data_IF_641877847770
#
_entry.id   IF_641877847770
#
_cell.length_a   1.000
_cell.length_b   1.000
_cell.length_c   1.000
_cell.angle_alpha   90.00
_cell.angle_beta   90.00
_cell.angle_gamma   90.00
#
_symmetry.space_group_name_H-M   'P 1'
#
loop_
_entity.id
_entity.type
_entity.pdbx_description
1 polymer ?
#
# COMPACT_ATOMS: atom_id res chain seq x y z
N UNK A 1 23.91 -1.30 -18.10
CA UNK A 1 23.73 -2.46 -18.96
C UNK A 1 22.12 -2.87 -19.16
N UNK A 2 21.67 -1.85 -20.04
CA UNK A 2 20.02 -2.02 -20.06
C UNK A 2 19.32 -3.49 -20.24
N UNK A 3 18.28 -3.62 -19.68
CA UNK A 3 17.53 -4.95 -19.71
C UNK A 3 17.15 -4.69 -21.12
N UNK A 4 16.66 -5.65 -22.02
CA UNK A 4 16.27 -5.14 -23.25
C UNK A 4 15.96 -7.08 -23.38
N UNK A 5 15.31 -7.28 -22.38
CA UNK A 5 14.41 -8.67 -22.02
C UNK A 5 12.73 -8.42 -22.17
N UNK A 6 12.21 -8.84 -23.31
CA UNK A 6 10.95 -8.87 -23.43
C UNK A 6 10.16 -9.57 -21.89
N UNK A 7 9.14 -8.47 -21.40
CA UNK A 7 9.01 -8.64 -20.11
C UNK A 7 7.82 -9.97 -20.15
N UNK A 8 8.50 -11.25 -19.34
CA UNK A 8 8.00 -12.63 -19.63
C UNK A 8 6.14 -12.06 -19.58
N UNK A 9 5.46 -12.84 -20.10
CA UNK A 9 4.24 -13.30 -20.33
C UNK A 9 3.01 -13.27 -19.02
N UNK A 10 3.22 -12.46 -17.79
CA UNK A 10 2.35 -12.40 -16.78
C UNK A 10 1.84 -10.93 -16.64
N UNK A 11 1.82 -9.76 -17.68
CA UNK A 11 1.27 -8.16 -17.16
C UNK A 11 0.01 -8.53 -17.79
N UNK A 12 -1.27 -7.79 -17.20
CA UNK A 12 -2.15 -7.85 -17.72
C UNK A 12 -2.34 -7.01 -19.27
N UNK A 13 -2.99 -7.97 -20.15
CA UNK A 13 -2.82 -7.04 -21.24
C UNK A 13 -3.38 -6.02 -21.48
N UNK A 14 -4.15 -5.42 -20.66
CA UNK A 14 -4.89 -4.22 -20.55
C UNK A 14 -4.20 -2.74 -20.21
N UNK A 15 -2.96 -3.57 -19.47
CA UNK A 15 -1.87 -2.42 -18.98
C UNK A 15 -0.95 -2.12 -20.00
N UNK A 16 -0.82 -3.40 -20.82
CA UNK A 16 0.48 -3.32 -21.72
C UNK A 16 -0.52 -2.80 -23.20
N UNK A 17 -1.58 -2.31 -23.26
CA UNK A 17 -2.01 -2.29 -24.35
C UNK A 17 -1.91 -0.48 -24.07
N UNK A 18 -2.70 -0.30 -22.91
CA UNK A 18 -2.58 1.62 -22.52
C UNK A 18 -0.82 2.17 -22.68
N UNK A 19 -0.21 1.01 -21.85
CA UNK A 19 1.02 2.18 -22.07
C UNK A 19 1.72 2.33 -23.07
N UNK A 20 1.37 1.60 -24.42
CA UNK A 20 1.88 1.49 -25.81
C UNK A 20 0.90 2.51 -26.51
N UNK A 21 -0.48 2.72 -26.36
CA UNK A 21 -0.83 4.05 -26.73
C UNK A 21 -0.39 4.75 -26.62
N UNK A 22 -0.12 5.32 -25.27
CA UNK A 22 0.75 6.68 -24.85
C UNK A 22 1.87 6.51 -25.32
N UNK A 23 2.31 5.96 -25.92
CA UNK A 23 4.52 6.12 -26.02
C UNK A 23 4.90 5.35 -24.76
N UNK A 24 4.55 5.43 -23.47
CA UNK A 24 5.38 5.82 -22.31
C UNK A 24 6.44 4.55 -22.08
N UNK A 25 6.37 3.45 -23.26
CA UNK A 25 7.27 2.51 -22.81
C UNK A 25 8.57 2.79 -23.81
N UNK A 26 8.78 3.90 -24.79
CA UNK A 26 9.69 4.41 -25.57
C UNK A 26 9.96 5.17 -25.14
N UNK A 27 9.73 6.23 -24.70
CA UNK A 27 10.17 7.51 -24.12
C UNK A 27 10.79 7.50 -22.54
N UNK A 28 11.92 7.39 -22.75
CA UNK A 28 12.93 7.09 -21.24
C UNK A 28 12.78 8.32 -20.55
N UNK A 29 11.88 9.46 -20.73
CA UNK A 29 12.23 10.77 -20.11
C UNK A 29 10.93 10.82 -19.11
N UNK A 30 9.87 9.99 -19.54
CA UNK A 30 9.24 9.88 -18.60
C UNK A 30 9.21 8.84 -17.39
N UNK A 31 10.05 8.38 -17.64
CA UNK A 31 10.88 7.28 -16.09
C UNK A 31 11.91 7.84 -15.24
N UNK A 32 11.40 7.84 -14.25
CA UNK A 32 12.43 8.16 -13.15
C UNK A 32 12.69 7.28 -12.02
N UNK A 33 14.20 7.19 -11.95
CA UNK A 33 14.41 6.77 -10.71
C UNK A 33 13.46 6.66 -9.04
N UNK A 34 13.71 5.97 -8.85
CA UNK A 34 12.36 5.79 -7.63
C UNK A 34 13.36 7.12 -6.53
N UNK A 35 14.54 6.57 -6.46
CA UNK A 35 14.93 7.28 -5.23
C UNK A 35 16.44 8.16 -5.71
N UNK A 36 16.73 8.16 -7.36
CA UNK A 36 17.98 8.05 -7.97
C UNK A 36 19.49 7.78 -7.74
N UNK A 37 18.82 6.28 -6.84
CA UNK A 37 19.86 5.17 -6.26
C UNK A 37 19.65 3.79 -7.54
N UNK A 38 20.93 3.75 -8.53
CA UNK A 38 21.10 2.82 -8.76
C UNK A 38 20.84 1.51 -8.66
N UNK A 39 20.93 1.42 -7.47
CA UNK A 39 20.91 0.00 -6.52
C UNK A 39 19.25 -0.64 -6.23
N UNK A 40 18.21 0.02 -6.72
CA UNK A 40 17.23 -0.46 -6.43
C UNK A 40 16.78 -1.77 -7.06
N UNK A 41 17.26 -2.32 -7.95
CA UNK A 41 16.98 -3.53 -8.41
C UNK A 41 17.19 -4.99 -7.48
N UNK A 42 18.59 -4.56 -6.86
CA UNK A 42 18.92 -5.39 -5.63
C UNK A 42 17.68 -5.25 -4.63
N UNK A 43 17.47 -4.42 -4.17
CA UNK A 43 16.47 -4.07 -2.92
C UNK A 43 15.13 -4.40 -3.35
N UNK A 44 14.31 -4.56 -4.93
CA UNK A 44 13.27 -4.96 -5.39
C UNK A 44 13.22 -6.30 -5.48
N UNK A 45 14.26 -6.63 -5.95
CA UNK A 45 14.75 -8.20 -6.51
C UNK A 45 14.66 -9.52 -5.02
N UNK A 46 15.32 -8.69 -4.01
CA UNK A 46 15.10 -9.46 -2.86
C UNK A 46 14.37 -9.37 -1.92
N UNK A 47 13.09 -8.19 -2.32
CA UNK A 47 11.60 -8.85 -1.79
C UNK A 47 11.30 -9.90 -1.84
N UNK A 48 10.37 -10.53 -0.43
CA UNK A 48 10.17 -11.58 0.38
C UNK A 48 9.95 -12.51 -0.94
N UNK A 49 10.45 -13.73 -0.64
CA UNK A 49 10.07 -15.16 -1.66
C UNK A 49 9.27 -15.70 -1.02
N UNK A 50 8.69 -15.95 0.41
CA UNK A 50 7.14 -16.03 0.26
C UNK A 50 6.11 -14.87 0.71
N UNK A 51 5.45 -15.56 -0.36
CA UNK A 51 4.05 -14.87 -0.79
C UNK A 51 3.35 -14.48 0.53
N UNK A 52 2.71 -15.62 1.48
CA UNK A 52 2.52 -15.07 2.92
C UNK A 52 2.83 -14.12 3.31
N UNK A 53 3.79 -14.10 3.68
CA UNK A 53 4.86 -12.96 4.43
C UNK A 53 3.86 -11.57 3.90
N UNK A 54 4.52 -11.45 2.47
CA UNK A 54 4.51 -10.51 2.00
C UNK A 54 2.74 -10.19 1.66
N UNK A 55 1.95 -11.02 1.78
CA UNK A 55 0.38 -10.48 1.70
C UNK A 55 0.20 -10.25 3.04
N UNK A 56 0.46 -10.49 4.42
CA UNK A 56 0.01 -10.14 5.40
C UNK A 56 1.15 -8.67 5.97
N UNK A 57 2.40 -8.43 5.19
CA UNK A 57 3.07 -7.10 5.16
C UNK A 57 1.94 -5.86 4.58
N UNK A 58 1.38 -6.33 3.63
CA UNK A 58 0.44 -5.30 2.87
C UNK A 58 -0.52 -5.20 3.58
N UNK A 59 -0.92 -5.89 4.42
CA UNK A 59 -2.61 -5.88 5.10
C UNK A 59 -2.15 -4.72 6.51
N UNK A 60 -0.83 -5.08 7.11
CA UNK A 60 -0.02 -4.22 8.00
C UNK A 60 -0.03 -2.37 7.58
N UNK A 61 0.49 -2.47 6.15
CA UNK A 61 0.67 -1.31 5.61
C UNK A 61 -0.65 -0.61 5.58
N UNK A 62 -1.32 -1.58 5.02
CA UNK A 62 -3.16 -0.55 4.75
C UNK A 62 -3.33 -0.14 6.13
N UNK A 63 -3.35 -1.00 7.45
CA UNK A 63 -3.58 -0.31 8.56
C UNK A 63 -2.67 1.06 9.06
N UNK A 64 -1.45 0.80 8.76
CA UNK A 64 -0.75 2.06 8.93
C UNK A 64 -0.91 3.37 8.45
N UNK A 65 -1.66 3.38 6.87
CA UNK A 65 -2.05 4.19 6.64
C UNK A 65 -3.38 4.66 7.01
N UNK A 66 -4.58 4.05 7.59
CA UNK A 66 -5.44 3.97 8.10
C UNK A 66 -4.85 5.11 9.48
N UNK A 67 -4.10 4.75 10.09
CA UNK A 67 -3.71 5.29 11.49
C UNK A 67 -3.15 6.55 10.46
N UNK A 68 -2.40 6.66 10.13
CA UNK A 68 -1.31 7.67 9.50
C UNK A 68 -2.58 8.62 8.82
N UNK A 69 -3.90 8.94 8.18
CA UNK A 69 -4.81 9.15 7.58
C UNK A 69 -5.40 10.13 8.57
N UNK A 70 -6.16 9.06 10.10
CA UNK A 70 -6.83 9.62 11.20
C UNK A 70 -5.61 10.44 12.11
N UNK A 71 -4.67 10.33 11.88
CA UNK A 71 -3.45 11.55 12.78
C UNK A 71 -3.87 12.69 11.45
N UNK A 72 -3.41 12.56 10.19
CA UNK A 72 -3.54 13.75 9.56
C UNK A 72 -5.15 14.57 9.61
N UNK A 73 -6.59 13.75 9.56
CA UNK A 73 -7.03 14.34 9.57
C UNK A 73 -7.88 15.04 11.07
N UNK A 74 -6.98 14.74 12.43
CA UNK A 74 -6.97 15.66 13.36
C UNK A 74 -6.38 16.58 13.33
N UNK A 75 -5.58 17.11 11.87
CA UNK A 75 -4.77 18.18 12.11
C UNK A 75 -3.39 18.05 12.67
N UNK A 76 -2.98 16.69 13.18
CA UNK A 76 -1.80 16.22 13.78
C UNK A 76 -0.77 15.65 12.71
N UNK A 77 0.40 16.12 12.79
CA UNK A 77 1.37 16.04 12.54
C UNK A 77 1.92 14.53 12.68
N UNK A 78 1.82 13.59 12.14
CA UNK A 78 2.63 12.24 12.65
C UNK A 78 3.92 12.23 12.81
N UNK A 79 4.57 13.11 12.56
CA UNK A 79 6.50 13.17 13.21
C UNK A 79 5.81 14.28 14.36
N UNK A 80 5.24 14.37 15.21
CA UNK A 80 5.18 15.58 16.24
C UNK A 80 5.37 14.72 17.63
N UNK A 81 5.57 15.66 18.22
CA UNK A 81 5.23 15.29 19.81
C UNK A 81 3.74 15.25 19.99
N UNK A 82 2.73 15.66 19.25
CA UNK A 82 1.51 15.74 19.36
C UNK A 82 0.45 14.53 19.22
N UNK A 83 1.54 13.33 17.83
CA UNK A 83 0.90 12.40 17.17
C UNK A 83 1.20 11.02 18.91
N UNK A 84 0.03 10.08 18.37
CA UNK A 84 -0.02 9.02 19.79
C UNK A 84 1.26 8.62 19.41
N UNK A 85 1.97 8.39 20.89
CA UNK A 85 3.25 7.08 21.10
C UNK A 85 3.04 6.00 20.49
N UNK A 86 1.99 5.34 20.74
CA UNK A 86 1.59 3.56 19.93
C UNK A 86 0.64 3.67 19.08
N UNK A 87 0.86 2.48 18.50
CA UNK A 87 -0.84 1.83 17.98
C UNK A 87 -1.65 1.82 19.10
N UNK A 88 -1.13 1.20 20.07
CA UNK A 88 -2.55 1.06 21.30
C UNK A 88 -3.42 2.45 21.33
N UNK A 89 -2.24 3.44 21.58
CA UNK A 89 -2.90 4.95 21.85
C UNK A 89 -3.93 5.75 20.72
N UNK A 90 -3.36 4.95 19.61
CA UNK A 90 -4.07 6.08 18.45
C UNK A 90 -5.16 4.86 18.20
N UNK A 91 -5.12 3.64 18.22
CA UNK A 91 -6.73 2.97 18.05
C UNK A 91 -7.62 3.45 19.47
N UNK A 92 -7.47 3.53 20.56
CA UNK A 92 -8.12 3.91 21.71
C UNK A 92 -8.63 5.33 21.24
N UNK A 93 -7.72 6.03 20.67
CA UNK A 93 -8.05 7.69 20.27
C UNK A 93 -8.85 7.89 19.09
N UNK A 94 -8.43 7.36 18.23
CA UNK A 94 -9.32 7.74 16.58
C UNK A 94 -10.40 6.77 16.74
N UNK A 95 -10.35 5.32 17.47
CA UNK A 95 -11.42 4.50 16.76
C UNK A 95 -12.17 4.21 18.24
N UNK A 96 -11.55 4.08 19.67
CA UNK A 96 -12.07 3.43 20.66
C UNK A 96 -11.53 2.39 21.18
N UNK A 97 -10.78 1.81 20.54
CA UNK A 97 -10.63 0.14 20.69
C UNK A 97 -9.58 -0.24 21.46
N UNK A 98 -9.52 -0.57 23.09
CA UNK A 98 -9.49 -0.61 23.88
C UNK A 98 -8.36 -1.73 23.79
N UNK A 99 -7.14 -1.86 24.40
CA UNK A 99 -6.18 -3.06 24.31
C UNK A 99 -5.94 -3.83 23.37
N UNK A 100 -6.44 -3.11 22.17
CA UNK A 100 -6.28 -4.10 20.80
C UNK A 100 -7.41 -4.90 20.41
N UNK A 101 -8.17 -4.73 21.38
CA UNK A 101 -9.55 -5.81 20.96
C UNK A 101 -10.73 -4.83 20.34
N UNK A 102 -10.65 -5.46 19.25
CA UNK A 102 -12.27 -4.89 18.43
C UNK A 102 -13.46 -5.25 19.03
N UNK A 103 -13.15 -6.44 19.77
CA UNK A 103 -14.61 -7.08 20.69
C UNK A 103 -14.74 -5.63 21.82
N UNK A 104 -14.04 -4.62 22.35
CA UNK A 104 -13.95 -3.45 22.70
C UNK A 104 -14.99 -2.32 22.38
N UNK A 105 -15.41 -2.50 20.97
CA UNK A 105 -16.36 -1.39 20.37
C UNK A 105 -17.45 -2.65 20.11
N UNK A 106 -18.66 -1.45 19.68
CA UNK A 106 -19.67 -1.68 19.51
C UNK A 106 -19.99 -2.07 18.17
N UNK A 107 -21.21 -3.06 17.61
CA UNK A 107 -21.19 -4.00 16.12
C UNK A 107 -21.25 -3.28 15.40
N UNK A 108 -21.98 -2.01 14.93
CA UNK A 108 -22.28 -0.89 14.08
C UNK A 108 -20.74 -0.47 13.49
N UNK A 109 -19.92 -0.09 15.09
CA UNK A 109 -18.75 0.44 14.90
C UNK A 109 -17.53 -0.16 14.02
N UNK A 110 -17.74 -1.52 14.87
CA UNK A 110 -17.06 -2.59 14.21
C UNK A 110 -16.89 -2.37 12.38
N UNK A 111 -18.57 -3.05 11.93
CA UNK A 111 -18.76 -2.83 10.47
C UNK A 111 -18.59 -1.65 10.07
N UNK A 112 -18.77 -0.14 10.52
CA UNK A 112 -18.01 0.92 10.17
C UNK A 112 -16.53 1.11 9.79
N UNK A 113 -15.54 0.42 10.39
CA UNK A 113 -13.86 0.40 10.53
C UNK A 113 -13.88 -0.93 9.37
N UNK A 114 -14.50 -1.37 9.02
CA UNK A 114 -14.32 -2.82 8.04
C UNK A 114 -14.59 -2.23 6.71
N UNK A 115 -15.13 -0.52 6.33
CA UNK A 115 -15.16 -0.25 5.52
C UNK A 115 -13.73 0.43 4.73
N UNK A 116 -12.64 0.34 5.73
CA UNK A 116 -11.32 1.18 5.71
C UNK A 116 -10.32 0.27 4.51
N UNK A 117 -10.48 -0.89 4.53
CA UNK A 117 -9.81 -1.96 4.13
C UNK A 117 -10.29 -2.90 3.41
N UNK A 118 -10.50 -3.34 2.59
CA UNK A 118 -10.82 -4.65 1.73
C UNK A 118 -9.35 -5.42 0.78
N UNK A 119 -9.81 -6.73 1.13
CA UNK A 119 -8.89 -7.99 0.40
C UNK A 119 -10.29 -8.46 -0.75
N UNK A 120 -9.63 -8.59 -1.41
CA UNK A 120 -10.68 -8.41 -2.58
C UNK A 120 -10.05 -9.47 -3.65
N UNK A 121 -10.32 -10.78 -3.62
CA UNK A 121 -10.14 -11.98 -4.30
C UNK A 121 -10.95 -12.01 -5.85
N UNK A 122 -10.15 -11.97 -6.87
CA UNK A 122 -10.12 -12.55 -8.36
C UNK A 122 -9.88 -13.15 -9.21
N UNK A 123 -10.22 -13.62 -10.40
CA UNK A 123 -9.23 -14.95 -11.03
C UNK A 123 -9.51 -16.28 -10.86
N UNK A 124 -9.01 -17.55 -11.00
CA UNK A 124 -9.47 -18.76 -10.84
C UNK A 124 -9.01 -18.88 -9.63
N UNK A 125 -9.21 -19.78 -9.20
CA UNK A 125 -9.01 -20.51 -7.35
C UNK A 125 -7.69 -21.29 -7.58
N UNK A 126 -7.28 -21.97 -8.68
CA UNK A 126 -5.76 -22.69 -9.00
C UNK A 126 -5.54 -21.59 -9.13
N UNK A 127 -5.10 -20.47 -9.42
CA UNK A 127 -4.03 -19.06 -9.78
C UNK A 127 -5.14 -17.60 -9.46
N UNK A 128 -5.10 -17.35 -8.27
CA UNK A 128 -5.89 -16.02 -7.78
C UNK A 128 -5.20 -15.05 -7.68
N UNK A 129 -5.72 -14.15 -7.94
CA UNK A 129 -5.63 -12.46 -7.68
C UNK A 129 -5.65 -11.88 -6.53
N UNK A 130 -4.92 -11.20 -5.47
CA UNK A 130 -5.61 -10.63 -4.77
C UNK A 130 -5.00 -9.12 -4.23
N UNK A 131 -6.10 -8.64 -4.42
CA UNK A 131 -6.02 -7.12 -4.44
C UNK A 131 -6.39 -6.57 -2.73
N UNK A 132 -5.36 -5.87 -2.48
CA UNK A 132 -5.81 -5.10 -0.89
C UNK A 132 -5.77 -3.43 -1.49
N UNK A 133 -7.20 -3.57 -0.69
CA UNK A 133 -7.51 -1.20 -1.12
C UNK A 133 -7.68 -0.83 -0.09
N UNK A 134 -6.98 -0.04 0.52
CA UNK A 134 -7.49 1.14 1.93
C UNK A 134 -8.09 2.08 1.34
N UNK A 135 -8.85 2.75 2.44
CA UNK A 135 -9.03 4.06 2.20
C UNK A 135 -7.89 5.14 3.37
N UNK A 136 -6.53 5.03 3.22
CA UNK A 136 -5.86 5.31 4.04
C UNK A 136 -5.29 6.48 3.74
N UNK A 137 -4.21 7.25 3.95
CA UNK A 137 -3.12 8.78 3.45
C UNK A 137 -3.04 9.01 2.05
N UNK A 138 -3.05 7.58 1.42
CA UNK A 138 -2.68 7.47 -0.26
C UNK A 138 -1.54 8.66 -0.29
N UNK A 139 -0.76 8.10 -1.26
CA UNK A 139 0.43 8.75 -1.89
C UNK A 139 0.30 9.41 -2.87
N UNK A 140 0.97 10.97 -2.84
CA UNK A 140 0.41 11.88 -4.63
C UNK A 140 2.08 11.29 -4.96
N UNK A 141 1.77 11.50 -6.42
CA UNK A 141 2.99 11.39 -7.19
C UNK A 141 4.33 11.62 -7.10
N UNK A 142 4.32 13.26 -6.43
CA UNK A 142 5.24 14.17 -5.82
C UNK A 142 6.15 13.69 -5.03
N UNK A 143 5.06 12.90 -3.87
CA UNK A 143 5.56 12.70 -2.70
C UNK A 143 6.14 11.24 -2.55
N UNK A 144 6.09 10.55 -3.98
CA UNK A 144 6.94 9.32 -4.01
C UNK A 144 8.21 9.22 -4.05
N UNK A 145 9.03 10.07 -4.52
CA UNK A 145 10.44 10.07 -4.34
C UNK A 145 11.22 10.01 -3.21
N UNK A 146 10.18 10.41 -1.84
CA UNK A 146 10.14 10.68 -0.64
C UNK A 146 9.99 9.31 0.48
N UNK A 147 9.19 8.58 0.08
CA UNK A 147 8.52 7.54 -0.06
C UNK A 147 9.71 6.44 0.56
#
# INVERSE_FOLDING_TARGET
>A
MLWTSEPKNSGSTHTKFSLNKLNLWVNKDDWKEIDASSGNWATIGNQQSAPDTALVEKIINSVDAILMKECLSHGIDPMSKSAPKSISEAQEEYFGIYNGKLSSIDSSVRSNLAKNIFLVTSGKKTNPSYAIVDLGEGQTPESFPDT
#
